data_IF_585447480462
#
_entry.id   IF_585447480462
#
_cell.length_a   1.000
_cell.length_b   1.000
_cell.length_c   1.000
_cell.angle_alpha   90.00
_cell.angle_beta   90.00
_cell.angle_gamma   90.00
#
_symmetry.space_group_name_H-M   'P 1'
#
loop_
_entity.id
_entity.type
_entity.pdbx_description
1 polymer ?
#
# COMPACT_ATOMS: atom_id res chain seq x y z
N UNK A 1 53.05 -27.91 -5.69
CA UNK A 1 51.61 -28.08 -5.19
C UNK A 1 51.46 -28.08 -3.76
N UNK A 2 51.11 -27.10 -2.72
CA UNK A 2 51.64 -26.61 -1.23
C UNK A 2 50.46 -26.24 -0.66
N UNK A 3 50.66 -27.37 0.37
CA UNK A 3 49.15 -27.44 1.36
C UNK A 3 48.87 -26.24 2.25
N UNK A 4 49.45 -24.73 1.74
CA UNK A 4 48.98 -23.58 2.13
C UNK A 4 47.65 -23.03 1.50
N UNK A 5 47.11 -23.53 0.33
CA UNK A 5 45.87 -22.67 -0.12
C UNK A 5 44.41 -24.07 0.24
N UNK A 6 45.11 -24.84 0.85
CA UNK A 6 43.93 -25.90 1.03
C UNK A 6 43.12 -25.11 3.11
N UNK A 7 44.04 -24.84 3.43
CA UNK A 7 43.42 -24.37 4.55
C UNK A 7 42.75 -23.06 5.05
N UNK A 8 43.05 -22.06 3.82
CA UNK A 8 42.62 -20.46 4.02
C UNK A 8 40.91 -20.97 3.36
N UNK A 9 40.47 -21.99 2.72
CA UNK A 9 38.76 -21.71 1.99
C UNK A 9 38.63 -22.48 3.28
N UNK A 10 39.01 -23.36 4.08
CA UNK A 10 38.32 -24.09 5.05
C UNK A 10 37.79 -22.93 6.19
N UNK A 11 38.56 -22.43 6.53
CA UNK A 11 38.94 -21.24 7.57
C UNK A 11 37.35 -20.06 7.32
N UNK A 12 37.42 -19.76 6.02
CA UNK A 12 36.30 -18.88 5.37
C UNK A 12 34.86 -19.76 5.65
N UNK A 13 34.77 -21.09 5.17
CA UNK A 13 33.63 -21.77 5.06
C UNK A 13 32.98 -21.90 6.73
N UNK A 14 33.96 -22.04 7.98
CA UNK A 14 33.56 -22.57 9.25
C UNK A 14 32.94 -20.83 9.89
N UNK A 15 33.58 -19.94 9.10
CA UNK A 15 32.86 -18.34 9.50
C UNK A 15 31.36 -18.02 9.26
N UNK A 16 31.13 -18.85 8.07
CA UNK A 16 30.38 -18.39 6.69
C UNK A 16 28.87 -19.41 7.60
N UNK A 17 28.69 -20.07 7.95
CA UNK A 17 27.84 -20.92 9.17
C UNK A 17 27.50 -20.77 10.84
N UNK A 18 26.79 -20.85 11.00
CA UNK A 18 26.37 -20.67 12.26
C UNK A 18 26.53 -19.28 13.12
N UNK A 19 25.84 -18.34 12.80
CA UNK A 19 24.57 -17.29 13.68
C UNK A 19 26.04 -15.87 14.51
N UNK A 20 25.18 -14.97 13.25
CA UNK A 20 25.24 -13.60 14.30
C UNK A 20 24.29 -14.24 15.42
N UNK A 21 24.90 -14.68 16.87
CA UNK A 21 24.39 -14.52 18.12
C UNK A 21 24.59 -12.80 18.12
N UNK A 22 23.16 -12.54 18.09
CA UNK A 22 22.80 -11.22 18.65
C UNK A 22 23.70 -10.96 19.69
N UNK A 23 24.51 -9.64 20.29
CA UNK A 23 25.52 -9.84 21.02
C UNK A 23 24.28 -9.05 22.84
N UNK A 24 23.44 -9.91 22.89
CA UNK A 24 22.76 -9.92 24.19
C UNK A 24 23.81 -10.51 25.24
N UNK A 25 24.20 -9.09 25.91
CA UNK A 25 24.89 -9.24 27.10
C UNK A 25 24.26 -10.14 28.07
N UNK A 26 24.02 -11.57 27.69
CA UNK A 26 22.98 -12.02 28.97
C UNK A 26 23.19 -12.15 30.11
N UNK A 27 23.37 -10.98 30.56
CA UNK A 27 22.92 -11.32 32.37
C UNK A 27 21.65 -12.57 32.01
N UNK A 28 22.07 -13.35 33.12
CA UNK A 28 20.32 -13.65 32.76
C UNK A 28 19.33 -13.04 34.09
N UNK A 29 18.53 -12.86 32.97
CA UNK A 29 17.27 -11.92 33.87
C UNK A 29 16.28 -12.35 34.00
N UNK A 30 15.87 -12.41 35.21
CA UNK A 30 15.17 -13.00 36.49
C UNK A 30 13.96 -12.78 35.79
N UNK A 31 13.54 -12.08 34.75
CA UNK A 31 12.36 -12.21 33.60
C UNK A 31 12.32 -11.73 32.46
N UNK A 32 11.15 -12.11 31.77
CA UNK A 32 10.96 -11.56 30.78
C UNK A 32 10.26 -11.05 30.39
N UNK A 33 9.81 -10.50 28.89
CA UNK A 33 8.87 -9.70 28.62
C UNK A 33 8.74 -9.85 27.04
N UNK A 34 7.80 -10.34 26.52
CA UNK A 34 7.34 -10.37 25.16
C UNK A 34 6.28 -9.94 24.77
N UNK A 35 6.09 -8.93 23.79
CA UNK A 35 4.74 -8.16 23.48
C UNK A 35 4.90 -8.44 21.76
N UNK A 36 3.94 -8.91 21.78
CA UNK A 36 3.87 -9.02 19.91
C UNK A 36 2.36 -8.41 19.28
N UNK A 37 2.65 -7.82 18.28
CA UNK A 37 1.64 -7.23 17.71
C UNK A 37 0.46 -8.20 17.10
N UNK A 38 -0.80 -7.28 17.42
CA UNK A 38 -2.21 -8.22 16.90
C UNK A 38 -2.30 -8.27 16.01
N UNK A 39 -3.14 -9.52 15.12
CA UNK A 39 -3.39 -10.00 14.23
C UNK A 39 -4.00 -8.88 12.97
N UNK A 40 -4.86 -8.32 13.52
CA UNK A 40 -5.59 -6.57 12.85
C UNK A 40 -4.22 -5.84 12.48
N UNK A 41 -3.03 -6.17 12.82
CA UNK A 41 -2.00 -4.57 12.25
C UNK A 41 -1.15 -5.99 11.52
N UNK A 42 -1.06 -7.14 11.56
CA UNK A 42 -0.02 -7.97 10.70
C UNK A 42 -0.28 -7.83 9.13
N UNK A 43 -1.51 -7.43 8.76
CA UNK A 43 -2.20 -7.14 7.49
C UNK A 43 -2.56 -5.77 6.75
N UNK A 44 -2.34 -5.01 7.98
CA UNK A 44 -3.31 -3.51 7.50
C UNK A 44 -2.20 -2.81 6.58
N UNK A 45 -2.85 -2.83 5.36
CA UNK A 45 -2.08 -1.83 4.48
C UNK A 45 -2.06 -0.20 4.99
N UNK A 46 -3.36 -0.12 5.60
CA UNK A 46 -3.60 1.11 6.09
C UNK A 46 -3.97 0.91 8.03
N UNK A 47 -3.77 1.88 8.81
CA UNK A 47 -4.17 2.51 9.81
C UNK A 47 -5.15 2.80 10.36
N UNK A 48 -6.38 2.61 10.34
CA UNK A 48 -7.60 3.52 10.88
C UNK A 48 -7.71 3.65 12.01
N UNK A 49 -8.22 4.98 12.11
CA UNK A 49 -7.98 5.21 13.34
C UNK A 49 -9.60 4.80 14.42
N UNK A 50 -10.89 4.68 13.56
CA UNK A 50 -11.79 3.71 14.27
C UNK A 50 -11.43 2.20 14.52
N UNK A 51 -10.71 1.63 13.37
CA UNK A 51 -10.40 0.73 13.36
C UNK A 51 -8.81 0.28 14.51
N UNK A 52 -8.61 1.26 15.05
CA UNK A 52 -7.47 1.23 16.04
C UNK A 52 -8.09 1.57 17.46
N UNK A 53 -9.76 1.22 17.61
CA UNK A 53 -10.63 2.12 18.65
C UNK A 53 -9.92 3.26 19.24
N UNK A 54 -9.51 4.10 19.03
CA UNK A 54 -9.00 4.89 19.74
C UNK A 54 -10.74 5.88 20.45
N UNK A 55 -11.57 5.22 20.22
CA UNK A 55 -12.70 5.82 20.88
C UNK A 55 -13.53 4.90 22.09
N UNK A 56 -12.75 3.66 21.98
CA UNK A 56 -13.12 2.53 22.79
C UNK A 56 -12.04 2.29 24.11
N UNK A 57 -12.41 3.09 25.12
CA UNK A 57 -11.59 2.95 26.44
C UNK A 57 -11.81 1.60 26.89
N UNK A 58 -10.33 0.72 26.40
CA UNK A 58 -10.26 -0.41 27.18
C UNK A 58 -11.39 -1.85 26.31
N UNK A 59 -11.87 -1.67 25.34
CA UNK A 59 -12.76 -2.50 24.89
C UNK A 59 -13.18 -2.54 23.68
N UNK A 60 -11.90 -1.90 22.93
CA UNK A 60 -11.64 -1.88 21.23
C UNK A 60 -10.74 -3.00 21.09
N UNK A 61 -10.39 -3.19 20.15
CA UNK A 61 -9.43 -4.35 19.42
C UNK A 61 -8.31 -4.44 20.04
N UNK A 62 -8.13 -5.95 19.99
CA UNK A 62 -6.45 -6.51 20.41
C UNK A 62 -5.10 -6.08 19.92
N UNK A 63 -4.63 -4.76 20.01
CA UNK A 63 -4.06 -4.17 19.11
C UNK A 63 -1.97 -4.50 19.87
N UNK A 64 -2.27 -4.86 20.68
CA UNK A 64 -1.11 -5.93 21.19
C UNK A 64 -1.18 -6.76 22.11
N UNK A 65 0.16 -7.79 22.42
CA UNK A 65 -0.38 -8.87 23.42
C UNK A 65 0.81 -8.82 24.16
N UNK A 66 0.83 -9.55 25.30
CA UNK A 66 2.33 -9.26 25.98
C UNK A 66 1.93 -10.60 26.78
N UNK A 67 3.39 -11.22 26.88
CA UNK A 67 3.85 -12.45 28.16
C UNK A 67 4.79 -11.83 29.11
N UNK A 68 4.60 -11.31 30.20
CA UNK A 68 5.30 -11.42 31.22
C UNK A 68 6.02 -12.68 32.11
N UNK A 69 6.89 -13.32 32.44
CA UNK A 69 7.15 -14.42 33.15
C UNK A 69 8.70 -13.89 34.50
N UNK A 70 8.29 -14.29 35.64
CA UNK A 70 9.49 -14.40 36.49
C UNK A 70 10.17 -16.09 36.37
N UNK A 71 11.43 -15.90 35.84
CA UNK A 71 11.71 -17.28 36.19
C UNK A 71 13.06 -17.49 37.03
N UNK A 72 12.86 -17.12 38.16
CA UNK A 72 13.36 -16.49 39.37
C UNK A 72 12.57 -17.67 40.35
N UNK A 73 13.18 -18.44 41.54
CA UNK A 73 12.27 -19.02 42.76
C UNK A 73 11.97 -17.66 43.69
N UNK A 74 12.48 -16.78 43.55
CA UNK A 74 12.20 -15.55 44.37
C UNK A 74 10.65 -14.46 43.82
N UNK A 75 10.12 -14.01 45.14
CA UNK A 75 9.04 -13.09 44.18
C UNK A 75 9.51 -11.80 43.72
N UNK A 76 9.75 -10.88 42.74
CA UNK A 76 10.12 -9.96 42.40
C UNK A 76 9.04 -8.78 42.58
N UNK A 77 9.40 -7.64 43.95
CA UNK A 77 8.25 -6.89 43.91
C UNK A 77 9.06 -5.31 43.55
N UNK A 78 7.77 -4.25 43.37
CA UNK A 78 8.21 -3.31 43.41
C UNK A 78 8.38 -3.31 41.82
N UNK A 79 7.23 -3.85 40.98
CA UNK A 79 7.68 -3.77 39.95
C UNK A 79 6.32 -2.82 39.09
N UNK A 80 7.16 -2.22 37.87
CA UNK A 80 6.43 -0.86 37.06
C UNK A 80 6.49 -0.86 35.39
N UNK A 81 5.68 -0.13 34.93
CA UNK A 81 5.56 -0.15 32.91
C UNK A 81 5.85 1.34 33.23
N UNK A 82 7.07 1.57 31.83
CA UNK A 82 6.96 2.61 30.88
C UNK A 82 6.43 2.28 29.88
N UNK A 83 5.51 2.62 28.98
CA UNK A 83 5.18 2.66 27.34
C UNK A 83 5.44 3.95 26.93
N UNK A 84 5.82 3.68 25.81
CA UNK A 84 6.37 4.40 24.91
C UNK A 84 5.81 3.72 23.46
N UNK A 85 5.37 5.11 22.91
CA UNK A 85 4.84 4.97 21.86
C UNK A 85 5.80 5.90 20.69
N UNK A 86 6.02 5.32 19.10
CA UNK A 86 6.88 6.50 18.58
C UNK A 86 6.42 6.43 16.83
N UNK A 87 6.61 7.21 16.34
CA UNK A 87 6.39 7.57 15.23
C UNK A 87 7.75 7.40 14.31
N UNK A 88 8.02 6.62 13.38
CA UNK A 88 9.87 7.02 12.39
C UNK A 88 10.23 7.86 12.39
N UNK A 89 9.02 9.35 11.70
CA UNK A 89 9.46 10.01 11.47
C UNK A 89 9.28 11.54 12.38
N UNK A 90 8.49 10.89 13.25
CA UNK A 90 8.16 12.22 14.25
C UNK A 90 8.87 11.87 15.96
N UNK A 91 9.00 10.28 16.40
CA UNK A 91 9.87 10.37 17.47
C UNK A 91 8.61 9.65 18.81
N UNK A 92 9.06 10.20 19.40
CA UNK A 92 7.65 9.79 21.03
C UNK A 92 6.88 10.59 20.83
N UNK A 93 5.24 10.10 20.37
CA UNK A 93 4.08 10.57 20.21
C UNK A 93 3.20 10.18 20.95
N UNK A 94 3.62 9.21 22.63
CA UNK A 94 3.09 8.99 24.16
C UNK A 94 4.29 8.41 25.06
N UNK A 95 4.10 9.14 25.80
CA UNK A 95 4.95 8.63 26.75
C UNK A 95 4.23 8.62 28.19
N UNK A 96 3.82 7.08 29.03
CA UNK A 96 3.06 7.32 30.28
C UNK A 96 4.33 6.03 31.10
N UNK A 97 4.21 6.21 32.02
CA UNK A 97 4.92 5.54 33.24
C UNK A 97 3.62 5.36 34.31
N UNK A 98 4.07 3.87 34.58
CA UNK A 98 2.91 3.71 36.26
C UNK A 98 3.57 4.50 37.38
N UNK A 99 2.35 4.87 38.08
CA UNK A 99 2.28 5.45 38.92
C UNK A 99 3.24 4.99 39.95
N UNK A 100 4.09 5.78 40.65
CA UNK A 100 5.24 4.82 41.65
C UNK A 100 4.30 4.82 43.09
N UNK A 101 3.05 5.18 43.18
CA UNK A 101 2.07 4.57 44.57
C UNK A 101 1.16 3.52 44.65
N UNK A 102 1.89 2.90 42.89
CA UNK A 102 0.85 1.37 43.25
C UNK A 102 1.87 0.02 42.47
N UNK A 103 3.01 -0.25 43.08
CA UNK A 103 3.86 -1.41 42.05
C UNK A 103 2.94 -2.67 42.33
N UNK A 104 3.17 -3.47 41.96
CA UNK A 104 3.48 -4.71 41.90
C UNK A 104 4.03 -5.63 41.93
N UNK A 105 3.77 -7.08 41.88
CA UNK A 105 4.90 -8.07 41.84
C UNK A 105 4.20 -9.65 41.36
N UNK A 106 5.68 -10.21 40.54
CA UNK A 106 5.60 -11.54 40.46
C UNK A 106 5.79 -12.67 41.09
N UNK A 107 5.09 -13.33 41.44
CA UNK A 107 5.57 -14.43 42.04
C UNK A 107 6.41 -15.66 41.51
N UNK A 108 7.09 -16.27 42.12
CA UNK A 108 7.81 -17.10 41.74
C UNK A 108 7.27 -18.22 40.40
N UNK A 109 8.10 -18.06 39.28
CA UNK A 109 7.58 -18.64 38.22
C UNK A 109 6.59 -18.59 37.60
N UNK A 110 6.29 -16.91 38.13
CA UNK A 110 4.53 -16.59 37.01
C UNK A 110 4.48 -16.13 36.15
N UNK A 111 3.81 -16.65 35.10
CA UNK A 111 3.52 -16.12 33.77
C UNK A 111 2.33 -15.39 33.51
N UNK A 112 2.17 -14.30 33.23
CA UNK A 112 0.99 -13.81 32.98
C UNK A 112 0.75 -13.36 31.17
N UNK A 113 -0.31 -13.24 31.16
CA UNK A 113 -0.85 -12.50 29.83
C UNK A 113 -1.52 -11.22 29.86
N UNK A 114 -1.31 -10.03 29.16
CA UNK A 114 -2.00 -8.98 29.25
C UNK A 114 -1.77 -8.55 27.33
N UNK A 115 -2.94 -7.76 27.71
CA UNK A 115 -3.46 -6.77 26.10
C UNK A 115 -3.62 -5.59 26.42
N UNK A 116 -3.25 -4.62 25.27
CA UNK A 116 -3.48 -2.77 25.20
C UNK A 116 -5.09 -2.54 26.05
N UNK A 117 -5.79 -3.76 26.18
CA UNK A 117 -6.84 -3.71 26.78
C UNK A 117 -7.09 -3.42 28.19
N UNK A 118 -6.25 -4.67 28.58
CA UNK A 118 -5.71 -5.10 30.29
C UNK A 118 -5.45 -3.54 30.63
N UNK A 119 -4.07 -3.43 30.17
CA UNK A 119 -3.62 -2.54 30.15
C UNK A 119 -4.42 -0.66 30.38
N UNK A 120 -5.25 -0.81 29.93
CA UNK A 120 -6.07 0.24 29.49
C UNK A 120 -7.46 0.31 30.54
N UNK A 121 -7.26 -0.88 31.01
CA UNK A 121 -8.55 -1.28 32.41
C UNK A 121 -7.40 -0.72 33.79
N UNK A 122 -6.11 -0.77 33.60
CA UNK A 122 -5.68 -0.28 34.87
C UNK A 122 -5.61 -1.75 35.60
N UNK A 123 -5.58 -2.72 35.03
CA UNK A 123 -5.88 -4.53 35.47
C UNK A 123 -5.10 -5.58 34.70
N UNK A 124 -4.17 -6.36 35.05
CA UNK A 124 -3.41 -7.72 34.46
C UNK A 124 -4.11 -9.08 34.74
N UNK A 125 -4.36 -9.84 34.01
CA UNK A 125 -5.20 -10.99 34.49
C UNK A 125 -4.33 -11.67 35.31
N UNK A 126 -4.26 -12.08 36.73
CA UNK A 126 -3.39 -13.00 37.49
C UNK A 126 -2.74 -12.29 38.50
N UNK A 127 -2.42 -10.81 37.88
CA UNK A 127 -1.72 -9.74 39.34
C UNK A 127 -3.03 -9.23 39.88
N UNK A 128 -2.75 -9.39 41.25
CA UNK A 128 -4.11 -8.72 42.15
C UNK A 128 -4.53 -6.99 42.40
N UNK A 129 -2.88 -6.77 42.01
CA UNK A 129 -2.63 -5.14 41.89
C UNK A 129 -3.22 -4.45 41.00
N UNK A 130 -4.20 -3.61 41.64
CA UNK A 130 -4.42 -2.51 40.13
C UNK A 130 -3.18 -1.56 39.90
N UNK A 131 -3.22 -1.18 38.46
CA UNK A 131 -2.01 0.11 38.53
C UNK A 131 -2.89 1.01 38.03
N UNK A 132 -2.20 2.47 37.75
CA UNK A 132 -2.63 3.51 37.31
C UNK A 132 -0.78 4.09 36.50
N UNK A 133 -1.71 4.72 34.96
CA UNK A 133 -0.64 5.27 34.64
C UNK A 133 -0.75 7.27 34.70
N UNK A 134 0.60 7.54 34.54
CA UNK A 134 0.68 8.99 34.45
C UNK A 134 1.62 9.10 33.56
N UNK A 135 1.37 10.62 33.17
CA UNK A 135 2.01 11.09 31.60
C UNK A 135 0.86 10.96 30.45
N UNK A 136 1.17 10.50 29.54
CA UNK A 136 0.14 11.11 28.01
C UNK A 136 0.64 11.58 26.70
N UNK A 137 0.25 12.47 25.88
CA UNK A 137 0.96 12.69 24.58
C UNK A 137 2.38 13.68 25.00
N UNK A 138 3.56 13.38 24.73
CA UNK A 138 4.66 14.11 24.29
C UNK A 138 4.17 15.83 23.75
N UNK A 139 5.07 16.41 23.61
CA UNK A 139 5.10 17.53 22.58
C UNK A 139 4.33 17.57 21.60
N UNK A 140 5.71 16.59 20.64
CA UNK A 140 5.32 16.04 19.43
C UNK A 140 4.63 14.80 18.71
N UNK A 141 3.67 14.38 20.37
CA UNK A 141 2.21 14.11 20.04
C UNK A 141 1.35 14.59 19.91
N UNK A 142 1.10 15.89 20.65
CA UNK A 142 0.30 17.18 20.50
C UNK A 142 0.28 17.56 19.20
N UNK A 143 1.04 18.16 18.33
CA UNK A 143 1.57 18.58 17.28
C UNK A 143 1.14 17.28 16.16
N UNK A 144 1.53 15.76 16.42
CA UNK A 144 1.02 14.95 15.67
C UNK A 144 -0.69 14.85 15.75
N UNK A 145 -1.31 14.66 16.93
CA UNK A 145 -2.33 14.91 16.73
C UNK A 145 -3.61 15.67 16.56
N UNK A 146 -2.80 17.08 16.35
CA UNK A 146 -2.89 18.34 15.67
C UNK A 146 -3.15 18.15 13.92
N UNK A 147 -2.22 17.66 13.67
CA UNK A 147 -2.03 17.38 12.04
C UNK A 147 -2.61 15.98 11.55
N UNK A 148 -3.24 15.39 12.59
CA UNK A 148 -4.39 14.13 12.09
C UNK A 148 -5.98 14.84 12.16
N UNK A 149 -5.85 16.51 12.49
CA UNK A 149 -7.20 16.96 12.57
C UNK A 149 -8.22 16.96 10.98
N UNK A 150 -9.17 16.19 11.38
CA UNK A 150 -9.80 15.69 9.70
C UNK A 150 -9.45 14.73 9.07
N UNK A 151 -8.66 13.83 9.35
CA UNK A 151 -8.22 12.58 8.96
C UNK A 151 -8.83 11.32 9.35
N UNK A 152 -9.19 10.32 9.51
CA UNK A 152 -9.73 9.10 9.95
C UNK A 152 -8.55 7.75 9.48
N UNK A 153 -7.58 7.93 9.61
CA UNK A 153 -6.43 7.22 9.62
C UNK A 153 -5.25 7.49 9.80
N UNK A 154 -3.92 6.92 10.54
CA UNK A 154 -2.57 7.50 10.37
C UNK A 154 -1.70 7.69 8.96
N UNK A 155 -0.87 8.31 9.10
CA UNK A 155 -0.08 8.75 8.30
C UNK A 155 0.72 7.29 8.13
N UNK A 156 1.35 7.14 7.03
CA UNK A 156 2.31 6.39 7.12
C UNK A 156 3.69 6.05 7.23
N UNK A 157 3.78 5.63 8.64
CA UNK A 157 5.06 5.59 9.04
C UNK A 157 5.34 3.72 9.72
N UNK A 158 6.39 3.69 10.39
CA UNK A 158 6.35 2.49 11.55
C UNK A 158 6.19 3.25 12.56
N UNK A 159 5.54 3.02 13.13
CA UNK A 159 4.64 2.61 14.56
C UNK A 159 5.60 1.70 15.80
N UNK A 160 5.92 2.43 16.39
CA UNK A 160 6.88 1.25 17.55
C UNK A 160 5.96 1.47 18.74
N UNK A 161 5.45 0.73 19.59
CA UNK A 161 4.66 0.28 21.00
C UNK A 161 5.94 -0.50 21.71
N UNK A 162 6.78 0.45 22.70
CA UNK A 162 7.75 -0.07 23.23
C UNK A 162 7.56 -0.31 24.68
N UNK A 163 7.14 -1.31 25.40
CA UNK A 163 7.13 -1.35 26.91
C UNK A 163 8.29 -2.24 27.33
N UNK A 164 8.73 -1.48 29.03
CA UNK A 164 9.53 -1.60 29.44
C UNK A 164 9.32 -1.82 30.75
N UNK A 165 9.57 -2.88 31.87
CA UNK A 165 9.41 -2.99 33.02
C UNK A 165 10.75 -2.88 33.48
N UNK A 166 10.13 -2.08 34.54
CA UNK A 166 11.66 -1.65 35.60
C UNK A 166 11.22 -1.54 37.33
N UNK A 167 12.05 -1.94 37.70
CA UNK A 167 11.91 -1.99 39.16
C UNK A 167 12.31 -0.74 40.02
N UNK A 168 12.02 -0.22 41.11
CA UNK A 168 12.63 0.98 41.63
C UNK A 168 13.38 0.11 43.08
N UNK A 169 14.51 0.43 43.45
CA UNK A 169 15.03 -0.34 44.49
C UNK A 169 15.75 1.13 45.76
N UNK A 170 15.71 0.76 46.89
CA UNK A 170 16.33 2.12 47.43
C UNK A 170 17.65 2.36 47.37
N UNK A 171 18.12 1.12 46.82
CA UNK A 171 20.07 1.09 46.55
C UNK A 171 20.44 2.14 45.32
N UNK A 172 19.63 1.69 44.46
CA UNK A 172 20.00 1.62 42.81
C UNK A 172 19.64 2.71 42.07
N UNK A 173 18.00 3.12 42.43
CA UNK A 173 17.14 3.73 41.69
C UNK A 173 16.09 2.96 40.83
N UNK A 174 16.16 3.42 39.90
CA UNK A 174 15.48 3.07 38.94
C UNK A 174 16.47 2.11 38.24
N UNK A 175 15.64 0.17 37.74
CA UNK A 175 16.72 -0.61 37.41
C UNK A 175 15.22 -1.36 36.30
N UNK A 176 15.77 -0.88 35.05
CA UNK A 176 15.43 -1.47 33.59
C UNK A 176 15.67 -3.30 33.85
N UNK A 177 14.06 -4.02 33.74
CA UNK A 177 14.78 -5.15 34.18
C UNK A 177 14.40 -6.40 32.90
N UNK A 178 13.63 -5.70 32.00
CA UNK A 178 12.89 -6.17 30.36
C UNK A 178 12.80 -4.72 29.79
N UNK A 179 12.78 -5.14 28.46
CA UNK A 179 12.31 -4.54 27.70
C UNK A 179 11.98 -4.87 26.12
N UNK A 180 10.79 -4.86 25.67
CA UNK A 180 10.51 -5.19 24.27
C UNK A 180 9.58 -4.26 23.69
N UNK A 181 9.33 -4.45 22.03
CA UNK A 181 9.26 -3.67 21.23
C UNK A 181 7.75 -4.34 20.25
N UNK A 182 7.13 -3.80 19.95
CA UNK A 182 6.32 -4.56 19.27
C UNK A 182 6.55 -2.88 17.95
N UNK A 183 6.50 -3.31 16.39
CA UNK A 183 6.44 -2.90 15.18
C UNK A 183 4.90 -2.72 14.68
N UNK A 184 4.28 -1.63 14.44
CA UNK A 184 3.06 -1.65 13.62
C UNK A 184 3.21 -0.71 12.59
N UNK A 185 2.95 -1.11 11.43
CA UNK A 185 3.22 -0.14 10.38
C UNK A 185 4.41 -0.41 9.58
N UNK A 186 4.97 0.03 8.68
CA UNK A 186 6.11 -0.06 8.14
C UNK A 186 6.56 -0.61 6.82
N UNK A 187 5.60 -2.21 6.64
CA UNK A 187 5.46 -3.27 5.79
C UNK A 187 6.46 -3.99 6.26
N UNK A 188 5.91 -5.16 6.53
CA UNK A 188 6.87 -6.38 5.67
C UNK A 188 6.70 -6.34 4.34
N UNK A 189 7.65 -6.58 3.77
CA UNK A 189 8.17 -6.70 2.35
C UNK A 189 7.05 -8.09 1.56
N UNK A 190 6.07 -8.41 2.68
CA UNK A 190 5.11 -9.28 1.70
C UNK A 190 3.78 -8.84 1.50
N UNK A 191 3.31 -7.61 2.16
CA UNK A 191 2.18 -6.46 2.13
C UNK A 191 2.68 -5.40 1.38
N UNK A 192 2.36 -5.46 -0.13
CA UNK A 192 2.35 -4.24 -0.96
C UNK A 192 1.51 -3.39 -0.55
N UNK A 193 2.52 -2.02 -0.19
CA UNK A 193 2.10 -1.16 0.17
C UNK A 193 1.06 -0.34 -0.44
N UNK A 194 0.41 0.35 -0.01
CA UNK A 194 -0.77 1.24 -0.99
C UNK A 194 -0.51 2.80 -0.56
N UNK A 195 -0.25 3.28 -1.34
CA UNK A 195 0.05 4.77 -1.01
C UNK A 195 -1.24 5.19 -0.92
N UNK A 196 -1.71 5.48 -0.14
CA UNK A 196 -3.32 6.11 0.13
C UNK A 196 -2.78 7.71 -0.93
N UNK A 197 -2.87 7.45 -1.58
CA UNK A 197 -2.60 8.87 -2.42
C UNK A 197 -3.37 8.64 -4.00
N UNK A 198 -4.51 8.64 -4.67
CA UNK A 198 -5.20 8.78 -5.73
C UNK A 198 -4.80 7.81 -6.88
N UNK A 199 -5.85 7.21 -7.17
CA UNK A 199 -5.70 6.54 -8.51
C UNK A 199 -5.88 7.55 -9.41
N UNK A 200 -4.72 8.43 -10.53
CA UNK A 200 -4.82 8.98 -11.47
C UNK A 200 -5.15 8.69 -13.02
N UNK A 201 -5.99 8.92 -13.34
CA UNK A 201 -6.80 8.55 -14.51
C UNK A 201 -5.83 9.18 -15.97
N UNK A 202 -5.39 8.44 -16.99
CA UNK A 202 -4.60 9.35 -17.95
C UNK A 202 -5.14 8.90 -19.49
N UNK A 203 -5.79 7.72 -19.56
CA UNK A 203 -5.84 7.87 -20.92
C UNK A 203 -7.48 6.51 -20.79
N UNK A 204 -8.69 6.55 -21.84
CA UNK A 204 -8.82 7.36 -22.86
C UNK A 204 -9.84 8.56 -21.73
N UNK A 205 -10.33 9.87 -22.37
CA UNK A 205 -11.10 10.50 -21.82
C UNK A 205 -10.67 11.78 -21.10
N UNK A 206 -11.20 12.02 -20.22
CA UNK A 206 -11.11 13.18 -19.21
C UNK A 206 -12.58 13.29 -18.41
N UNK A 207 -12.11 14.17 -17.38
CA UNK A 207 -13.25 14.32 -16.43
C UNK A 207 -14.49 14.26 -17.20
N UNK A 208 -15.76 13.59 -16.38
CA UNK A 208 -17.09 14.07 -16.90
C UNK A 208 -17.51 15.14 -17.02
N UNK A 209 -17.90 16.01 -17.93
CA UNK A 209 -18.16 17.61 -18.77
C UNK A 209 -17.44 17.74 -19.82
N UNK A 210 -15.86 17.12 -20.07
CA UNK A 210 -15.14 18.04 -21.16
C UNK A 210 -15.72 17.50 -22.29
N UNK A 211 -16.36 16.56 -22.53
CA UNK A 211 -17.04 16.24 -23.84
C UNK A 211 -15.39 15.52 -25.05
N UNK A 212 -14.78 14.81 -24.35
CA UNK A 212 -13.81 14.20 -24.75
C UNK A 212 -14.09 13.21 -25.56
N UNK A 213 -13.23 13.26 -26.95
CA UNK A 213 -13.49 12.63 -27.73
C UNK A 213 -12.55 11.53 -27.96
N UNK A 214 -12.93 9.98 -28.56
CA UNK A 214 -11.97 9.04 -29.18
C UNK A 214 -11.85 8.50 -30.61
N UNK A 215 -11.55 8.26 -31.11
CA UNK A 215 -12.09 7.55 -32.86
C UNK A 215 -11.81 5.84 -32.51
N UNK A 216 -10.73 5.86 -31.84
CA UNK A 216 -10.49 3.87 -31.51
C UNK A 216 -11.71 3.07 -30.97
N UNK A 217 -11.95 2.44 -31.56
CA UNK A 217 -12.71 1.39 -30.77
C UNK A 217 -12.56 0.75 -29.80
N UNK A 218 -11.31 0.28 -29.68
CA UNK A 218 -10.30 -0.51 -28.62
C UNK A 218 -9.46 0.00 -27.81
N UNK A 219 -10.08 1.29 -26.89
CA UNK A 219 -9.23 2.55 -26.35
C UNK A 219 -8.06 1.58 -25.01
N UNK A 220 -6.97 2.14 -25.19
CA UNK A 220 -5.83 1.68 -24.04
C UNK A 220 -6.35 2.55 -22.51
N UNK A 221 -6.79 2.18 -22.13
CA UNK A 221 -7.13 2.23 -20.64
C UNK A 221 -5.93 2.76 -19.95
N UNK A 222 -5.74 3.08 -19.05
CA UNK A 222 -4.29 3.68 -18.40
C UNK A 222 -4.11 4.88 -17.10
N UNK A 223 -3.94 4.59 -16.01
CA UNK A 223 -4.13 4.77 -14.95
C UNK A 223 -2.14 4.85 -14.18
N UNK A 224 -2.11 6.30 -13.40
CA UNK A 224 -1.11 5.93 -12.35
C UNK A 224 -1.74 5.50 -11.03
N UNK A 225 -1.08 4.23 -10.56
CA UNK A 225 -1.36 3.40 -9.40
C UNK A 225 -0.56 3.04 -8.77
N UNK A 226 -0.46 2.26 -7.28
CA UNK A 226 0.68 1.68 -6.15
C UNK A 226 0.43 0.61 -7.36
N UNK A 227 1.99 -0.56 -7.61
CA UNK A 227 2.88 -1.63 -8.14
C UNK A 227 2.33 -2.91 -7.07
N UNK A 228 1.94 -4.15 -7.49
CA UNK A 228 1.27 -5.28 -7.28
C UNK A 228 -0.17 -4.95 -6.75
N UNK A 229 -0.64 -4.21 -7.08
CA UNK A 229 -2.08 -4.18 -6.96
C UNK A 229 -2.78 -4.51 -7.65
N UNK A 230 -4.11 -5.56 -7.45
CA UNK A 230 -5.35 -5.59 -8.28
C UNK A 230 -5.87 -4.56 -8.54
N UNK A 231 -6.41 -4.18 -9.43
CA UNK A 231 -7.18 -3.04 -9.95
C UNK A 231 -8.79 -3.72 -10.40
N UNK A 232 -10.10 -3.38 -10.14
CA UNK A 232 -11.01 -3.28 -11.10
C UNK A 232 -11.49 -1.82 -11.94
N UNK A 233 -11.45 -2.38 -13.07
CA UNK A 233 -11.79 -1.34 -14.34
C UNK A 233 -13.33 -1.71 -14.52
N UNK A 234 -13.74 -0.59 -14.36
CA UNK A 234 -15.59 -0.43 -14.86
C UNK A 234 -15.76 0.51 -16.08
N UNK A 235 -16.12 0.20 -17.26
CA UNK A 235 -16.73 1.30 -18.19
C UNK A 235 -18.41 0.58 -18.49
N UNK A 236 -18.72 1.76 -18.38
CA UNK A 236 -20.11 1.36 -18.50
C UNK A 236 -20.57 2.95 -19.74
N UNK A 237 -21.72 2.33 -20.27
CA UNK A 237 -22.32 3.28 -21.18
C UNK A 237 -23.36 4.19 -20.58
N UNK A 238 -23.26 5.68 -21.27
CA UNK A 238 -24.57 6.25 -20.59
C UNK A 238 -26.13 5.69 -21.12
N UNK A 239 -26.85 5.80 -20.03
CA UNK A 239 -28.28 5.22 -20.45
C UNK A 239 -29.16 6.74 -19.60
N UNK A 240 -29.91 6.92 -20.72
CA UNK A 240 -30.77 7.60 -20.26
C UNK A 240 -30.76 9.14 -19.62
N UNK A 241 -31.05 9.08 -18.53
CA UNK A 241 -30.66 10.67 -17.78
C UNK A 241 -30.28 9.69 -16.26
N UNK A 242 -29.66 8.67 -16.38
CA UNK A 242 -28.93 8.15 -14.92
C UNK A 242 -26.91 8.64 -15.04
N UNK A 243 -27.38 9.24 -13.81
CA UNK A 243 -25.68 9.34 -13.35
C UNK A 243 -24.97 8.63 -13.73
N UNK A 244 -23.74 9.18 -14.02
CA UNK A 244 -22.62 8.55 -13.89
C UNK A 244 -22.01 7.76 -12.56
N UNK A 245 -22.17 8.23 -11.87
CA UNK A 245 -21.96 7.84 -10.74
C UNK A 245 -22.89 6.46 -9.89
N UNK A 246 -24.36 6.47 -10.62
CA UNK A 246 -25.43 5.95 -9.98
C UNK A 246 -25.01 4.46 -11.24
N UNK A 247 -24.59 4.76 -12.38
CA UNK A 247 -24.51 3.20 -13.24
C UNK A 247 -23.13 2.55 -12.58
N UNK A 248 -21.74 3.49 -12.44
CA UNK A 248 -20.88 2.31 -11.62
C UNK A 248 -21.08 2.30 -10.36
N UNK A 249 -22.12 2.56 -9.82
CA UNK A 249 -21.98 2.30 -8.38
C UNK A 249 -23.21 0.47 -8.54
N UNK A 250 -24.18 0.76 -9.39
CA UNK A 250 -24.61 -0.42 -9.97
C UNK A 250 -23.69 -1.21 -10.18
N UNK A 251 -22.69 -1.18 -10.96
CA UNK A 251 -21.87 -1.39 -12.06
C UNK A 251 -20.91 -2.67 -10.75
N UNK A 252 -20.25 -1.85 -9.60
CA UNK A 252 -20.00 -2.24 -8.51
C UNK A 252 -20.73 -3.75 -7.78
N UNK A 253 -21.61 -3.52 -7.47
CA UNK A 253 -22.70 -4.09 -6.67
C UNK A 253 -22.60 -5.53 -7.50
N UNK A 254 -22.05 -5.77 -8.78
CA UNK A 254 -22.63 -7.37 -9.21
C UNK A 254 -20.41 -7.41 -9.06
N UNK A 255 -20.61 -8.71 -9.15
CA UNK A 255 -19.11 -9.34 -9.58
C UNK A 255 -18.70 -9.37 -10.98
N UNK A 256 -17.28 -8.75 -10.49
CA UNK A 256 -16.15 -8.85 -12.20
C UNK A 256 -16.57 -10.12 -12.83
N UNK A 257 -16.42 -10.31 -14.04
CA UNK A 257 -16.25 -11.22 -15.02
C UNK A 257 -15.24 -12.46 -14.74
N UNK A 258 -14.14 -12.06 -14.74
CA UNK A 258 -13.27 -12.85 -13.44
C UNK A 258 -13.38 -13.45 -12.10
N UNK A 259 -14.38 -13.37 -12.13
CA UNK A 259 -14.88 -13.73 -10.65
C UNK A 259 -16.28 -14.01 -10.63
N UNK A 260 -16.78 -15.22 -11.78
CA UNK A 260 -17.84 -15.53 -11.87
C UNK A 260 -19.32 -14.53 -12.44
N UNK A 261 -19.08 -13.67 -12.25
CA UNK A 261 -20.10 -12.60 -12.80
C UNK A 261 -19.94 -11.97 -14.17
N UNK A 262 -21.07 -11.73 -14.46
CA UNK A 262 -21.83 -11.38 -15.96
C UNK A 262 -21.90 -9.70 -16.54
N UNK A 263 -21.56 -9.22 -17.42
CA UNK A 263 -21.78 -7.97 -17.68
C UNK A 263 -23.70 -7.97 -17.69
N UNK A 264 -23.67 -6.56 -17.15
CA UNK A 264 -25.14 -5.99 -16.86
C UNK A 264 -25.63 -5.12 -18.86
N UNK A 265 -26.46 -4.81 -18.68
CA UNK A 265 -26.66 -4.65 -20.53
C UNK A 265 -26.03 -3.31 -20.07
N UNK A 266 -25.97 -2.44 -19.26
CA UNK A 266 -24.89 -1.15 -20.02
C UNK A 266 -23.76 -1.20 -19.67
N UNK A 267 -22.96 -2.17 -18.87
CA UNK A 267 -21.73 -2.59 -18.83
C UNK A 267 -20.89 -2.87 -20.11
N UNK A 268 -19.86 -2.12 -20.50
CA UNK A 268 -19.06 -2.50 -21.41
C UNK A 268 -17.69 -3.76 -21.05
N UNK A 269 -17.38 -3.06 -19.74
CA UNK A 269 -16.19 -4.20 -19.41
C UNK A 269 -16.22 -3.87 -17.76
N UNK A 270 -16.20 -5.12 -17.70
CA UNK A 270 -15.90 -5.21 -16.12
C UNK A 270 -14.69 -6.51 -15.62
N UNK A 271 -13.69 -5.35 -15.33
CA UNK A 271 -12.28 -6.77 -15.43
C UNK A 271 -11.64 -6.70 -14.25
N UNK A 272 -10.72 -7.48 -13.54
CA UNK A 272 -9.73 -7.12 -13.04
C UNK A 272 -7.88 -7.21 -13.63
N UNK A 273 -7.34 -6.39 -13.24
CA UNK A 273 -6.03 -5.71 -14.04
C UNK A 273 -4.72 -5.90 -12.70
N UNK A 274 -3.95 -6.49 -12.96
CA UNK A 274 -3.19 -6.59 -12.17
C UNK A 274 -2.01 -5.54 -12.80
N UNK A 275 -2.22 -4.72 -13.22
CA UNK A 275 -1.35 -3.70 -13.90
C UNK A 275 -2.01 -2.46 -14.14
N UNK A 276 -1.17 -1.06 -14.37
CA UNK A 276 -1.60 0.15 -14.34
C UNK A 276 -2.23 0.37 -15.99
N UNK A 277 -2.80 -0.61 -16.98
CA UNK A 277 -2.90 -0.44 -18.26
C UNK A 277 -4.01 -1.72 -18.54
N UNK A 278 -5.01 -1.01 -19.41
CA UNK A 278 -5.55 -2.67 -19.79
C UNK A 278 -5.90 -1.58 -21.53
N UNK A 279 -5.94 -2.64 -22.36
CA UNK A 279 -6.61 -3.14 -23.63
C UNK A 279 -7.97 -2.89 -23.60
N UNK A 280 -8.88 -2.12 -24.21
CA UNK A 280 -9.76 -3.10 -24.48
C UNK A 280 -10.32 -4.09 -25.27
N UNK A 281 -10.44 -4.97 -25.38
CA UNK A 281 -10.68 -5.97 -25.91
C UNK A 281 -11.57 -6.20 -27.33
N UNK A 282 -10.97 -6.73 -28.11
CA UNK A 282 -12.05 -7.20 -29.43
C UNK A 282 -13.20 -8.21 -29.53
N UNK A 283 -13.27 -8.86 -28.25
CA UNK A 283 -13.80 -9.88 -27.86
C UNK A 283 -14.47 -10.28 -26.86
N UNK A 284 -15.62 -10.91 -26.00
CA UNK A 284 -16.01 -11.26 -24.70
C UNK A 284 -16.09 -10.41 -24.07
N UNK A 285 -16.76 -9.03 -24.83
CA UNK A 285 -17.18 -7.91 -24.13
C UNK A 285 -18.41 -6.85 -24.88
N UNK A 286 -19.22 -6.08 -24.40
CA UNK A 286 -20.11 -5.17 -25.49
C UNK A 286 -18.85 -4.16 -25.93
N UNK A 287 -19.23 -4.28 -26.99
CA UNK A 287 -18.48 -3.14 -28.14
C UNK A 287 -18.82 -2.02 -28.11
N UNK A 288 -17.51 -1.49 -27.59
CA UNK A 288 -18.08 0.53 -27.74
C UNK A 288 -18.81 0.85 -29.24
N UNK A 289 -19.71 1.40 -29.58
CA UNK A 289 -20.81 2.04 -30.31
C UNK A 289 -20.58 3.54 -30.98
N UNK A 290 -20.33 3.75 -31.63
CA UNK A 290 -20.27 5.25 -32.13
C UNK A 290 -21.18 6.54 -31.96
N UNK A 291 -21.03 7.23 -31.71
CA UNK A 291 -21.71 8.21 -31.10
C UNK A 291 -22.37 7.69 -29.43
N UNK A 292 -22.09 7.16 -28.85
CA UNK A 292 -22.29 6.95 -27.47
C UNK A 292 -21.28 7.60 -26.47
N UNK A 293 -21.42 8.04 -25.20
CA UNK A 293 -20.60 8.26 -24.56
C UNK A 293 -20.91 7.41 -23.54
N UNK A 294 -19.47 6.86 -22.84
CA UNK A 294 -18.86 6.14 -21.79
C UNK A 294 -18.44 6.64 -20.29
N UNK A 295 -18.34 6.22 -19.19
CA UNK A 295 -18.18 6.47 -18.00
C UNK A 295 -17.23 5.09 -17.60
N UNK A 296 -15.94 5.53 -17.31
CA UNK A 296 -15.07 4.85 -16.62
C UNK A 296 -14.72 5.23 -15.06
N UNK A 297 -13.70 4.26 -14.23
CA UNK A 297 -13.24 4.46 -13.24
C UNK A 297 -12.50 2.77 -12.77
N UNK A 298 -11.59 3.63 -12.46
CA UNK A 298 -10.71 2.28 -11.45
C UNK A 298 -10.67 1.96 -10.48
N UNK A 299 -10.46 1.12 -9.26
CA UNK A 299 -11.79 0.99 -8.06
C UNK A 299 -10.10 -0.25 -7.75
N UNK A 300 -9.80 0.40 -6.43
CA UNK A 300 -8.93 -1.34 -5.59
C UNK A 300 -9.64 -1.57 -4.32
N UNK A 301 -9.33 -2.43 -3.56
CA UNK A 301 -9.55 -2.74 -2.18
C UNK A 301 -8.22 -3.20 -1.22
N UNK A 302 -8.16 -1.96 -0.36
CA UNK A 302 -7.01 -2.17 0.81
C UNK A 302 -7.81 -2.37 2.19
N UNK A 303 -6.51 -3.14 2.75
CA UNK A 303 -6.98 -3.56 3.86
C UNK A 303 -6.66 -2.80 4.75
N UNK A 304 -7.50 -2.04 5.98
CA UNK A 304 -7.20 -1.57 6.64
C UNK A 304 -7.34 -2.35 8.10
N UNK A 305 -6.73 -1.45 8.88
CA UNK A 305 -6.58 -2.44 10.28
C UNK A 305 -8.23 -2.77 11.07
N UNK A 306 -8.22 -4.03 10.62
CA UNK A 306 -10.01 -4.23 10.99
C UNK A 306 -10.98 -4.29 9.91
N UNK A 307 -10.33 -3.43 8.93
CA UNK A 307 -11.67 -4.11 7.91
C UNK A 307 -11.26 -3.63 6.15
N UNK A 308 -11.82 -3.79 5.03
CA UNK A 308 -10.94 -3.45 3.55
C UNK A 308 -12.08 -2.19 3.31
N UNK A 309 -11.20 -1.59 2.70
CA UNK A 309 -11.83 0.21 2.48
C UNK A 309 -11.34 -0.24 1.25
N UNK A 310 -12.64 0.32 0.33
CA UNK A 310 -12.67 0.89 -1.40
C UNK A 310 -11.77 2.05 -1.77
N UNK A 311 -11.22 1.65 -2.80
CA UNK A 311 -10.44 3.35 -2.66
C UNK A 311 -10.82 3.02 -4.51
N UNK A 312 -11.19 4.54 -5.06
CA UNK A 312 -11.72 4.60 -6.31
C UNK A 312 -10.83 5.92 -6.86
N UNK A 313 -10.42 5.84 -7.93
CA UNK A 313 -10.21 7.12 -9.12
C UNK A 313 -11.71 8.03 -9.08
N UNK A 314 -11.34 9.06 -9.77
CA UNK A 314 -12.12 10.14 -10.38
C UNK A 314 -13.14 9.04 -11.30
N UNK A 315 -13.74 9.67 -12.35
CA UNK A 315 -15.10 9.45 -13.49
C UNK A 315 -14.29 9.68 -14.19
N UNK A 316 -13.91 8.92 -15.56
CA UNK A 316 -14.38 10.15 -16.72
C UNK A 316 -15.11 9.61 -17.69
N UNK A 317 -14.96 10.13 -18.84
CA UNK A 317 -15.74 9.95 -19.71
C UNK A 317 -15.09 10.14 -20.94
N UNK A 318 -15.72 9.75 -22.31
CA UNK A 318 -15.64 9.77 -23.77
C UNK A 318 -16.24 9.46 -24.57
N UNK A 319 -16.35 9.98 -25.43
CA UNK A 319 -17.00 9.64 -26.56
C UNK A 319 -16.77 8.87 -28.16
N UNK A 320 -16.90 7.76 -28.20
CA UNK A 320 -16.57 7.51 -29.73
C UNK A 320 -17.33 7.57 -31.07
N UNK A 321 -15.98 8.62 -31.47
CA UNK A 321 -16.57 9.57 -32.85
C UNK A 321 -16.07 8.06 -33.92
N UNK A 322 -17.20 8.53 -34.84
CA UNK A 322 -16.56 8.09 -36.21
C UNK A 322 -15.25 8.33 -36.86
N UNK A 323 -14.64 7.46 -37.20
CA UNK A 323 -13.12 7.44 -37.70
C UNK A 323 -13.14 8.67 -38.63
N UNK A 324 -14.05 8.52 -39.99
CA UNK A 324 -14.31 10.22 -40.83
C UNK A 324 -14.40 11.12 -40.38
N UNK A 325 -13.42 11.84 -40.51
CA UNK A 325 -12.97 13.13 -40.12
C UNK A 325 -12.38 14.05 -38.23
N UNK A 326 -10.80 13.05 -38.67
CA UNK A 326 -10.46 14.13 -37.09
C UNK A 326 -9.39 14.61 -37.98
N UNK A 327 -9.49 15.92 -38.59
CA UNK A 327 -8.61 17.03 -38.87
C UNK A 327 -8.16 17.51 -38.17
N UNK A 328 -7.75 17.12 -36.44
CA UNK A 328 -6.96 18.00 -35.58
C UNK A 328 -5.74 16.86 -35.32
N UNK A 329 -3.96 17.64 -36.26
CA UNK A 329 -2.95 17.23 -35.89
C UNK A 329 -2.48 17.53 -34.45
N UNK A 330 -2.95 16.67 -33.71
CA UNK A 330 -1.99 17.10 -32.43
C UNK A 330 -0.85 16.99 -32.32
N UNK A 331 -0.39 18.49 -31.85
CA UNK A 331 1.12 18.28 -31.66
C UNK A 331 2.31 17.20 -31.06
N UNK A 332 2.82 16.48 -31.99
CA UNK A 332 4.01 15.32 -31.58
C UNK A 332 4.60 16.10 -29.92
N UNK A 333 4.99 15.31 -29.23
CA UNK A 333 5.56 15.81 -28.28
C UNK A 333 7.39 15.47 -28.95
N UNK A 334 7.66 16.00 -27.73
CA UNK A 334 9.69 15.65 -28.15
C UNK A 334 10.16 14.11 -27.68
N UNK A 335 8.76 13.51 -27.00
CA UNK A 335 9.48 11.96 -26.67
C UNK A 335 8.96 11.47 -27.57
N UNK A 336 8.31 11.34 -28.44
CA UNK A 336 7.40 10.46 -29.64
C UNK A 336 8.33 11.23 -30.97
N UNK A 337 8.56 12.59 -31.04
CA UNK A 337 9.88 12.78 -32.11
C UNK A 337 10.89 12.10 -31.90
N UNK A 338 11.81 12.03 -30.94
CA UNK A 338 12.77 11.36 -30.49
C UNK A 338 12.74 10.11 -30.87
N UNK A 339 11.36 9.07 -30.25
CA UNK A 339 10.88 7.95 -30.41
C UNK A 339 10.89 7.40 -32.77
N UNK A 340 10.60 8.37 -33.67
CA UNK A 340 10.57 8.51 -34.10
C UNK A 340 11.66 8.43 -35.59
N UNK A 341 12.86 9.59 -34.37
CA UNK A 341 13.90 9.54 -34.91
C UNK A 341 14.48 8.28 -34.88
N UNK A 342 14.70 7.86 -33.92
CA UNK A 342 15.27 6.49 -33.89
C UNK A 342 14.94 5.35 -34.40
N UNK A 343 13.52 5.30 -34.88
CA UNK A 343 12.55 4.16 -35.75
C UNK A 343 13.43 4.30 -37.05
N UNK A 344 13.02 5.49 -37.61
CA UNK A 344 13.12 5.47 -39.34
C UNK A 344 14.52 5.93 -39.47
N UNK A 345 15.30 6.76 -38.69
CA UNK A 345 16.45 7.12 -38.79
C UNK A 345 16.04 8.68 -38.97
N UNK A 346 16.89 9.90 -38.71
CA UNK A 346 16.81 11.08 -38.03
C UNK A 346 16.98 11.85 -40.23
N UNK A 347 17.81 11.36 -40.77
CA UNK A 347 17.65 11.92 -42.22
C UNK A 347 16.33 11.35 -42.94
N UNK A 348 15.71 9.89 -42.37
CA UNK A 348 14.19 9.82 -43.32
C UNK A 348 13.00 10.81 -42.63
N UNK A 349 12.83 10.58 -41.31
CA UNK A 349 11.99 11.67 -40.32
C UNK A 349 12.27 12.98 -40.83
N UNK A 350 13.26 13.47 -41.28
CA UNK A 350 13.60 14.78 -42.27
C UNK A 350 13.25 14.82 -43.33
N UNK A 351 13.79 13.84 -44.13
CA UNK A 351 12.79 14.00 -45.38
C UNK A 351 11.27 14.15 -45.89
N UNK A 352 10.77 13.12 -44.65
CA UNK A 352 9.40 13.35 -44.16
C UNK A 352 8.51 14.62 -44.01
N UNK A 353 9.64 15.13 -43.20
CA UNK A 353 9.25 16.45 -42.65
C UNK A 353 9.44 17.69 -43.78
N UNK A 354 10.09 17.34 -44.64
CA UNK A 354 10.24 18.77 -45.15
C UNK A 354 9.65 18.44 -46.52
N UNK A 355 9.11 17.23 -47.15
CA UNK A 355 7.94 16.90 -47.74
C UNK A 355 6.17 17.14 -47.08
N UNK A 356 6.08 17.90 -46.29
CA UNK A 356 5.04 18.15 -45.49
C UNK A 356 4.11 16.95 -44.64
N UNK A 357 4.41 15.77 -44.52
CA UNK A 357 4.08 14.42 -43.87
C UNK A 357 4.14 15.10 -42.20
N UNK A 358 3.00 14.61 -41.65
CA UNK A 358 2.91 15.08 -40.39
C UNK A 358 2.21 13.41 -39.83
N UNK A 359 2.62 13.23 -38.90
CA UNK A 359 1.96 11.72 -38.22
C UNK A 359 0.46 11.81 -37.78
N UNK A 360 -0.34 11.46 -38.37
CA UNK A 360 -1.59 11.09 -37.93
C UNK A 360 -2.04 10.06 -37.06
N UNK A 361 -2.14 8.83 -37.70
CA UNK A 361 -2.02 7.31 -37.40
C UNK A 361 -1.31 6.43 -37.27
N UNK A 362 -0.80 5.65 -36.29
CA UNK A 362 -0.19 4.26 -36.35
C UNK A 362 -0.97 3.30 -36.52
N UNK A 363 -0.55 2.12 -37.26
CA UNK A 363 -1.22 1.42 -37.63
C UNK A 363 -0.53 -0.29 -37.20
N UNK A 364 -0.83 -1.03 -36.22
CA UNK A 364 -0.08 -1.87 -35.81
C UNK A 364 -1.08 -3.11 -35.68
N UNK A 365 -0.71 -4.52 -35.81
CA UNK A 365 -1.46 -5.97 -35.74
C UNK A 365 -3.00 -5.17 -36.05
N UNK A 366 -2.87 -4.93 -37.23
CA UNK A 366 -4.58 -4.15 -38.16
C UNK A 366 -5.18 -3.56 -36.84
N UNK A 367 -4.55 -2.75 -36.38
CA UNK A 367 -5.75 -1.58 -35.69
C UNK A 367 -4.80 -0.39 -35.24
N UNK A 368 -5.62 0.83 -35.82
CA UNK A 368 -5.28 2.36 -36.30
C UNK A 368 -5.61 3.08 -34.98
N UNK A 369 -4.47 3.79 -34.58
CA UNK A 369 -4.07 4.27 -33.14
C UNK A 369 -4.11 5.67 -34.03
N UNK A 370 -4.86 7.10 -33.16
CA UNK A 370 -4.57 8.25 -33.72
C UNK A 370 -4.58 9.35 -32.29
N UNK A 371 -3.96 10.50 -32.94
CA UNK A 371 -3.86 11.49 -31.77
C UNK A 371 -2.61 11.24 -30.53
N UNK A 372 -3.29 11.16 -29.25
CA UNK A 372 -2.61 10.61 -28.15
C UNK A 372 -2.38 9.18 -27.99
N UNK A 373 -3.03 8.64 -28.23
CA UNK A 373 -3.09 6.84 -28.41
C UNK A 373 -1.75 6.47 -29.54
N UNK A 374 -1.65 7.37 -30.75
CA UNK A 374 -0.69 6.60 -31.91
C UNK A 374 0.84 7.33 -30.84
N UNK A 375 0.58 8.11 -29.99
CA UNK A 375 2.13 8.68 -29.28
C UNK A 375 2.42 7.48 -28.37
N UNK A 376 1.39 7.07 -27.10
CA UNK A 376 1.84 6.02 -26.26
C UNK A 376 1.93 4.64 -27.31
N UNK A 377 1.09 4.36 -27.80
CA UNK A 377 1.53 3.24 -28.42
C UNK A 377 2.79 3.12 -29.28
N UNK A 378 3.29 4.20 -29.67
CA UNK A 378 4.83 3.90 -30.34
C UNK A 378 5.80 3.78 -28.67
N UNK A 379 5.62 4.58 -27.78
CA UNK A 379 6.71 4.37 -26.79
C UNK A 379 6.49 3.08 -26.19
N UNK A 380 5.17 2.45 -26.04
CA UNK A 380 5.13 1.05 -25.73
C UNK A 380 5.97 -0.01 -26.87
N UNK A 381 5.88 0.30 -27.47
CA UNK A 381 6.42 -0.61 -28.46
C UNK A 381 8.04 -0.25 -28.61
N UNK A 382 8.27 1.03 -28.57
CA UNK A 382 9.56 1.43 -28.40
C UNK A 382 9.88 0.60 -27.21
N UNK A 383 9.65 0.71 -25.73
CA UNK A 383 9.96 -0.22 -24.55
C UNK A 383 10.10 -1.62 -25.02
N UNK A 384 9.25 -2.49 -25.45
CA UNK A 384 9.06 -3.45 -26.36
C UNK A 384 10.44 -3.98 -26.47
N UNK A 385 10.74 -3.29 -27.48
CA UNK A 385 12.18 -3.19 -28.51
C UNK A 385 13.73 -3.08 -27.44
N UNK A 386 13.39 -1.80 -26.55
CA UNK A 386 14.62 -1.72 -25.80
C UNK A 386 14.49 -2.98 -24.64
N UNK A 387 13.51 -3.80 -24.35
CA UNK A 387 13.46 -4.80 -23.35
C UNK A 387 13.68 -6.33 -23.99
N UNK A 388 13.95 -5.69 -25.31
CA UNK A 388 14.38 -7.21 -25.85
C UNK A 388 12.67 -8.50 -26.02
N UNK A 389 12.03 -7.99 -25.98
CA UNK A 389 10.50 -8.48 -25.88
C UNK A 389 9.90 -8.82 -27.02
N UNK A 390 10.32 -7.81 -28.32
CA UNK A 390 10.50 -8.10 -29.81
C UNK A 390 11.22 -8.58 -30.79
N UNK A 391 11.07 -9.92 -30.59
CA UNK A 391 12.23 -10.99 -31.77
C UNK A 391 12.23 -10.47 -32.82
N UNK A 392 13.08 -9.78 -33.86
CA UNK A 392 13.44 -9.48 -35.44
C UNK A 392 13.57 -10.47 -35.18
N UNK A 393 13.11 -11.64 -35.80
CA UNK A 393 13.43 -12.99 -37.17
C UNK A 393 14.23 -12.05 -38.31
N UNK A 394 15.28 -12.29 -38.48
CA UNK A 394 16.39 -11.74 -39.65
C UNK A 394 15.93 -12.93 -40.69
N UNK A 395 15.60 -12.15 -41.87
CA UNK A 395 15.96 -13.67 -42.90
C UNK A 395 16.90 -13.32 -43.43
#
# INVERSE_FOLDING_TARGET
MNKRSLKICLALFVLALIGVVPNKFASAQDITLNVEPGPILDNAQTLSLTGLGIDTEGQGPVLISATMENLSDETIDNLYFELIVSAGKIGNIVEVTQNASRPFSLKPFQSVYFTNNDLANERIPGIDQTFSFTGGLTTEGEDFLSDLSGSTTLPRDTYTLELILFRVTDAQGRQNLARDIAEIGGGSMTAASFEEGNIYLKTPGDVVGTESEITNPFPQFSWEGENNVSYRLLVVEQRGQDSPESLLASAKSSAPVGNGGSLLSFENLDVIVQANSFQFPSSGVQPLEKGKTYYWQVVTTVQSSGDTEEVSSEIWSFVLKDAGQATATAPISAEVRRAIERLIGQDAYQRLKDRGFTLESIQYDGQEFTGPAASLKLEELLQKIRDEEIIVEGN
#
